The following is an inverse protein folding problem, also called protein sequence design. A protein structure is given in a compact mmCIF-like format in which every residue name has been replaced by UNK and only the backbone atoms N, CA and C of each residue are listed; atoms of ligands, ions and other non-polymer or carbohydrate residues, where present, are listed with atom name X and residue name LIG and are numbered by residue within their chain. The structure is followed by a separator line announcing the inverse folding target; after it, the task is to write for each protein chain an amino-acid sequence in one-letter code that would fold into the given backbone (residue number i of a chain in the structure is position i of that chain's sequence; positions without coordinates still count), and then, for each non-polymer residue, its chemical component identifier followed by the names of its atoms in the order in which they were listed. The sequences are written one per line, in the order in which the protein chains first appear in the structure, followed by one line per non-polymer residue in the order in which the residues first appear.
data_IF_679442565710
#
_entry.id   IF_679442565710
#
_cell.length_a   1.000
_cell.length_b   1.000
_cell.length_c   1.000
_cell.angle_alpha   90.00
_cell.angle_beta   90.00
_cell.angle_gamma   90.00
#
_symmetry.space_group_name_H-M   'P 1'
#
loop_
_entity.id
_entity.type
_entity.pdbx_description
1 polymer ?
#
# COMPACT_ATOMS: atom_id res chain seq x y z
N UNK A 1 -20.91 -4.70 16.22
CA UNK A 1 -22.06 -5.48 16.00
C UNK A 1 -22.44 -6.63 15.92
N UNK A 2 -24.17 -6.88 16.40
CA UNK A 2 -24.89 -8.53 17.06
C UNK A 2 -25.61 -8.38 15.67
N UNK A 3 -25.55 -9.47 15.26
CA UNK A 3 -26.98 -10.23 14.63
C UNK A 3 -28.04 -10.80 15.47
N UNK A 4 -28.88 -10.32 15.84
CA UNK A 4 -30.07 -11.11 17.21
C UNK A 4 -31.16 -11.90 15.59
N UNK A 5 -31.23 -12.84 15.18
CA UNK A 5 -32.12 -13.70 14.28
C UNK A 5 -33.23 -14.31 15.32
N UNK A 6 -34.16 -13.58 14.68
CA UNK A 6 -35.75 -13.79 15.28
C UNK A 6 -36.59 -14.51 14.84
N UNK A 7 -36.24 -14.93 13.47
CA UNK A 7 -37.11 -15.92 12.34
C UNK A 7 -36.05 -16.98 11.77
N UNK A 8 -36.30 -18.04 11.41
CA UNK A 8 -35.81 -19.45 10.27
C UNK A 8 -37.03 -18.99 9.33
N UNK A 9 -36.37 -18.53 8.37
CA UNK A 9 -37.10 -18.83 6.59
C UNK A 9 -35.83 -19.82 5.54
N UNK A 10 -36.97 -19.85 4.81
CA UNK A 10 -35.89 -21.15 3.73
C UNK A 10 -35.16 -20.33 2.80
N UNK A 11 -34.12 -20.68 2.55
CA UNK A 11 -33.15 -19.34 1.38
C UNK A 11 -33.04 -20.44 0.59
N UNK A 12 -33.37 -19.54 -0.75
CA UNK A 12 -33.44 -20.65 -2.14
C UNK A 12 -32.34 -20.01 -3.22
N UNK A 13 -31.31 -19.39 -2.32
CA UNK A 13 -30.25 -18.25 -2.99
C UNK A 13 -29.18 -19.90 -2.78
N UNK A 14 -28.26 -19.80 -4.59
CA UNK A 14 -27.54 -20.57 -4.52
C UNK A 14 -25.98 -19.83 -4.81
N UNK A 15 -24.75 -20.19 -4.26
CA UNK A 15 -23.87 -19.46 -4.31
C UNK A 15 -23.23 -20.19 -5.87
N UNK A 16 -22.82 -19.20 -6.83
CA UNK A 16 -22.26 -19.88 -8.39
C UNK A 16 -20.95 -20.52 -7.92
N UNK A 17 -20.54 -21.62 -8.47
CA UNK A 17 -19.21 -21.99 -8.20
C UNK A 17 -18.02 -20.98 -8.93
N UNK A 18 -18.71 -20.34 -9.88
CA UNK A 18 -17.41 -19.14 -10.38
C UNK A 18 -18.05 -18.13 -10.40
N UNK A 19 -17.56 -17.22 -9.37
CA UNK A 19 -18.22 -15.83 -9.38
C UNK A 19 -17.43 -15.21 -10.73
N UNK A 20 -16.21 -14.93 -11.13
CA UNK A 20 -15.34 -14.31 -12.59
C UNK A 20 -14.87 -14.31 -12.66
N UNK A 21 -14.17 -14.17 -13.90
CA UNK A 21 -12.87 -14.42 -14.68
C UNK A 21 -11.91 -13.60 -14.16
N UNK A 22 -10.83 -13.27 -13.21
CA UNK A 22 -9.80 -12.39 -13.13
C UNK A 22 -8.52 -13.00 -14.40
N UNK A 23 -8.07 -12.14 -15.24
CA UNK A 23 -7.02 -12.55 -16.14
C UNK A 23 -5.50 -12.16 -15.36
N UNK A 24 -4.48 -13.19 -14.87
CA UNK A 24 -3.60 -13.20 -14.63
C UNK A 24 -2.67 -11.86 -15.21
N UNK A 25 -1.98 -11.24 -14.97
CA UNK A 25 -1.00 -10.21 -15.57
C UNK A 25 0.23 -11.01 -15.21
N UNK A 26 0.83 -11.35 -16.38
CA UNK A 26 2.34 -12.31 -16.81
C UNK A 26 4.10 -11.59 -16.31
N UNK A 27 4.42 -12.20 -15.61
CA UNK A 27 5.73 -11.29 -14.92
C UNK A 27 6.25 -11.02 -16.48
N UNK A 28 6.25 -11.69 -17.78
CA UNK A 28 7.10 -11.67 -18.84
C UNK A 28 6.47 -10.04 -19.06
N UNK A 29 5.47 -9.61 -18.73
CA UNK A 29 4.83 -8.19 -19.39
C UNK A 29 5.57 -7.24 -18.29
N UNK A 30 6.49 -7.57 -17.44
CA UNK A 30 6.54 -6.86 -16.63
C UNK A 30 8.45 -5.87 -17.04
N UNK A 31 7.88 -4.15 -16.99
CA UNK A 31 9.23 -3.74 -17.64
C UNK A 31 9.86 -3.32 -16.83
N UNK A 32 9.50 -2.89 -15.63
CA UNK A 32 10.06 -2.67 -14.22
C UNK A 32 9.85 -2.93 -13.09
N UNK A 33 10.39 -2.78 -12.33
CA UNK A 33 10.64 -2.84 -10.69
C UNK A 33 10.75 -1.94 -9.82
N UNK A 34 9.79 -1.35 -9.28
CA UNK A 34 10.26 -0.52 -8.17
C UNK A 34 9.51 -0.60 -7.08
N UNK A 35 10.75 -0.33 -5.99
CA UNK A 35 10.65 -0.03 -4.84
C UNK A 35 9.92 0.67 -3.97
N UNK A 36 9.60 1.04 -3.13
CA UNK A 36 8.59 2.20 -2.12
C UNK A 36 9.12 1.48 -0.39
N UNK A 37 9.90 2.61 -0.27
CA UNK A 37 10.17 2.49 1.11
C UNK A 37 9.34 3.38 2.11
N UNK A 38 8.41 2.48 2.78
CA UNK A 38 7.44 2.82 3.60
C UNK A 38 8.38 3.23 4.93
N UNK A 39 8.32 4.46 5.71
CA UNK A 39 8.72 4.43 6.94
C UNK A 39 8.66 6.06 7.78
N UNK A 40 8.79 6.08 9.13
CA UNK A 40 8.04 6.97 9.79
C UNK A 40 9.40 7.78 9.98
N UNK A 41 8.81 9.58 9.77
CA UNK A 41 10.23 10.56 10.26
C UNK A 41 10.87 10.15 11.61
N UNK A 42 12.38 9.64 11.35
CA UNK A 42 13.14 9.89 11.93
C UNK A 42 14.03 11.01 11.87
N UNK A 43 14.77 11.31 12.65
CA UNK A 43 16.03 12.90 12.90
C UNK A 43 17.27 12.83 11.88
N UNK A 44 16.72 12.11 11.14
CA UNK A 44 18.26 11.68 10.86
C UNK A 44 18.38 12.12 9.10
N UNK A 45 17.60 12.95 8.64
CA UNK A 45 17.68 13.89 7.54
C UNK A 45 17.88 15.81 7.73
N UNK A 46 17.04 16.35 8.84
CA UNK A 46 16.96 17.57 8.82
C UNK A 46 18.76 18.57 9.27
N UNK A 47 19.82 18.94 8.52
CA UNK A 47 20.47 19.43 8.41
C UNK A 47 20.45 20.74 8.22
N UNK A 48 19.27 20.99 7.59
CA UNK A 48 19.59 22.15 6.80
C UNK A 48 17.51 22.71 6.83
N UNK A 49 17.72 23.49 7.46
CA UNK A 49 16.10 24.91 7.56
C UNK A 49 15.27 24.35 8.73
N UNK A 50 14.77 25.23 9.43
CA UNK A 50 13.85 25.05 10.21
C UNK A 50 14.09 24.65 12.11
N UNK A 51 14.88 24.49 12.95
CA UNK A 51 14.70 24.12 14.23
C UNK A 51 13.80 25.01 14.77
N UNK A 52 12.93 25.86 14.32
CA UNK A 52 12.05 26.88 15.75
C UNK A 52 10.02 26.13 15.36
N UNK A 53 10.40 25.06 15.24
CA UNK A 53 8.89 25.06 15.28
C UNK A 53 8.42 23.22 16.16
N UNK A 54 8.54 23.59 17.06
CA UNK A 54 7.77 22.36 17.76
C UNK A 54 8.47 20.73 17.35
N UNK A 55 9.27 20.18 17.95
CA UNK A 55 9.97 18.49 17.08
C UNK A 55 8.78 17.64 17.84
N UNK A 56 7.56 17.70 18.22
CA UNK A 56 6.84 16.89 18.51
C UNK A 56 6.06 16.48 17.06
N UNK A 57 5.94 17.57 16.31
CA UNK A 57 5.00 17.14 15.21
C UNK A 57 5.62 16.23 14.14
N UNK A 58 6.80 16.52 13.78
CA UNK A 58 7.85 15.50 12.95
C UNK A 58 8.24 14.19 13.44
N UNK A 59 7.69 13.72 14.87
CA UNK A 59 8.07 12.67 15.02
C UNK A 59 7.32 11.42 14.52
N UNK A 60 5.95 11.66 13.51
CA UNK A 60 4.81 10.54 13.98
C UNK A 60 4.89 11.04 12.08
N UNK A 61 5.18 11.52 11.40
CA UNK A 61 5.26 11.57 9.76
C UNK A 61 5.89 10.50 9.16
N UNK A 62 4.10 9.98 8.49
CA UNK A 62 4.98 9.03 7.47
C UNK A 62 5.50 9.71 6.28
N UNK A 63 6.26 8.63 5.69
CA UNK A 63 7.04 8.97 4.21
C UNK A 63 6.96 7.93 3.48
N UNK A 64 6.97 8.56 2.03
CA UNK A 64 7.51 7.03 1.42
C UNK A 64 8.92 7.69 0.29
N UNK A 65 9.76 6.80 0.55
CA UNK A 65 11.25 6.87 -0.20
C UNK A 65 11.67 8.45 0.74
N UNK A 66 11.59 8.45 1.87
CA UNK A 66 12.04 9.54 2.58
C UNK A 66 11.25 10.64 2.52
N UNK A 67 10.26 10.76 1.97
CA UNK A 67 9.62 11.98 1.49
C UNK A 67 8.08 12.30 2.28
N UNK A 68 7.85 13.11 3.01
CA UNK A 68 6.53 13.67 3.09
C UNK A 68 5.81 13.80 1.61
N UNK A 69 4.50 13.80 1.69
CA UNK A 69 3.63 14.27 0.67
C UNK A 69 3.51 15.71 0.39
N UNK A 70 3.64 16.06 -0.30
CA UNK A 70 3.93 17.58 -1.53
C UNK A 70 2.62 17.67 -2.89
N UNK A 71 2.07 18.04 -2.67
CA UNK A 71 1.35 18.23 -4.15
C UNK A 71 1.47 18.66 -5.08
N UNK A 72 3.24 19.37 -5.10
CA UNK A 72 3.45 20.05 -6.48
C UNK A 72 4.67 18.76 -6.85
N UNK A 73 4.79 18.01 -5.55
CA UNK A 73 6.20 16.46 -6.17
C UNK A 73 5.71 15.53 -7.17
N UNK A 74 5.86 15.07 -8.16
CA UNK A 74 5.73 13.74 -9.16
C UNK A 74 6.93 12.90 -8.90
N UNK A 75 7.21 12.02 -7.82
CA UNK A 75 8.05 11.01 -7.85
C UNK A 75 8.16 9.70 -8.73
N UNK A 76 7.19 9.20 -9.11
CA UNK A 76 7.46 8.27 -10.19
C UNK A 76 6.54 8.76 -11.50
N UNK A 77 7.02 8.51 -12.98
CA UNK A 77 6.28 8.15 -14.09
C UNK A 77 6.84 7.04 -14.55
N UNK A 78 4.94 6.08 -14.75
CA UNK A 78 5.17 5.20 -15.69
C UNK A 78 4.18 5.24 -16.76
N UNK A 79 4.50 4.55 -18.30
CA UNK A 79 4.03 4.96 -19.13
C UNK A 79 2.79 3.63 -19.56
N UNK A 80 1.25 5.00 -19.81
CA UNK A 80 0.33 3.86 -20.54
C UNK A 80 0.66 2.66 -20.72
N UNK A 81 -0.21 1.60 -20.32
CA UNK A 81 -0.12 0.12 -20.99
C UNK A 81 0.91 -0.64 -20.84
N UNK A 82 1.88 -0.55 -19.95
CA UNK A 82 2.77 -0.83 -19.20
C UNK A 82 2.66 -1.54 -18.03
N UNK A 83 3.07 -2.91 -18.03
CA UNK A 83 3.48 -3.87 -16.61
C UNK A 83 4.21 -3.38 -15.62
N UNK A 84 4.54 -3.09 -14.30
CA UNK A 84 5.46 -2.78 -13.26
C UNK A 84 4.92 -3.52 -12.12
N UNK A 85 6.24 -3.92 -11.56
CA UNK A 85 5.75 -4.71 -10.09
C UNK A 85 6.45 -3.71 -9.18
N UNK A 86 5.12 -3.08 -8.26
CA UNK A 86 5.30 -2.33 -7.03
C UNK A 86 5.65 -2.76 -5.46
N UNK A 87 7.08 -2.85 -5.38
CA UNK A 87 7.30 -3.61 -3.83
C UNK A 87 7.21 -2.65 -2.53
N UNK A 88 6.49 -2.86 -1.85
CA UNK A 88 6.15 -1.57 -0.70
C UNK A 88 6.80 -2.49 0.39
N UNK A 89 8.28 -1.88 0.58
CA UNK A 89 8.43 -1.96 1.66
C UNK A 89 8.54 -1.76 2.86
N UNK A 90 8.09 -2.45 4.05
CA UNK A 90 7.91 -1.32 5.29
C UNK A 90 8.88 -2.26 6.47
N UNK A 91 10.18 -2.07 6.30
CA UNK A 91 11.02 -2.97 7.40
C UNK A 91 11.41 -1.99 7.94
N UNK A 92 11.07 0.04 7.35
CA UNK A 92 11.41 0.95 8.47
C UNK A 92 10.17 1.44 9.22
N UNK A 93 9.09 1.09 8.79
CA UNK A 93 7.73 1.68 9.19
C UNK A 93 7.48 1.01 10.77
N UNK A 94 6.97 1.54 11.97
CA UNK A 94 6.70 1.13 13.11
C UNK A 94 5.55 0.40 13.35
N UNK A 95 4.78 0.31 12.40
CA UNK A 95 2.93 -0.21 12.14
C UNK A 95 2.59 -0.73 11.15
N UNK A 96 1.69 -1.60 11.15
CA UNK A 96 1.76 -1.81 9.32
C UNK A 96 0.67 -0.77 8.41
N UNK A 97 1.09 -0.87 7.43
CA UNK A 97 0.60 0.36 6.47
C UNK A 97 -0.54 -0.13 4.93
N UNK A 98 -1.53 -0.47 5.21
CA UNK A 98 -2.24 -0.90 3.69
C UNK A 98 -2.28 0.45 2.88
N UNK A 99 -1.55 0.14 1.63
CA UNK A 99 -1.30 0.67 0.62
C UNK A 99 -2.64 1.02 -0.50
N UNK A 100 -2.28 2.26 -1.29
CA UNK A 100 -3.86 2.26 -1.71
C UNK A 100 -3.10 3.09 -3.14
N UNK A 101 -3.59 2.70 -4.31
CA UNK A 101 -2.96 3.35 -5.40
C UNK A 101 -3.98 3.66 -6.13
N UNK A 102 -4.25 4.92 -6.90
CA UNK A 102 -4.78 5.42 -8.03
C UNK A 102 -4.91 4.80 -9.71
N UNK A 103 -5.77 4.93 -10.24
CA UNK A 103 -5.85 4.77 -11.45
C UNK A 103 -6.08 3.28 -12.02
N UNK A 104 -5.58 2.46 -10.87
CA UNK A 104 -5.22 1.12 -10.99
C UNK A 104 -6.12 0.03 -10.44
N UNK A 105 -6.04 -1.12 -11.46
CA UNK A 105 -6.14 -2.81 -10.26
C UNK A 105 -4.59 -3.41 -10.17
N UNK A 106 -4.31 -4.20 -9.30
CA UNK A 106 -3.15 -4.64 -9.09
C UNK A 106 -3.32 -6.47 -8.54
N UNK A 107 -2.52 -7.17 -9.25
CA UNK A 107 -2.39 -8.49 -8.04
C UNK A 107 -0.80 -8.17 -7.13
N UNK A 108 -2.02 -8.82 -6.08
CA UNK A 108 -0.45 -9.73 -5.14
C UNK A 108 0.48 -10.89 -5.62
N UNK A 109 1.07 -10.32 -5.71
CA UNK A 109 2.71 -11.63 -6.02
C UNK A 109 2.97 -12.18 -5.33
N UNK A 110 3.55 -11.28 -3.94
CA UNK A 110 3.86 -11.84 -2.87
C UNK A 110 3.69 -10.97 -1.28
N UNK A 111 4.16 -11.68 -0.02
CA UNK A 111 4.34 -10.84 0.74
C UNK A 111 5.30 -11.90 1.58
N UNK A 112 6.26 -11.13 2.53
CA UNK A 112 7.23 -11.30 3.37
C UNK A 112 7.14 -10.48 4.42
N UNK A 113 6.40 -10.84 5.86
CA UNK A 113 6.38 -10.33 6.77
C UNK A 113 5.79 -11.27 8.28
N UNK A 114 5.57 -10.40 9.06
CA UNK A 114 5.22 -11.05 10.39
C UNK A 114 4.01 -11.79 10.75
N UNK A 115 4.25 -13.21 10.47
CA UNK A 115 3.81 -14.27 11.39
C UNK A 115 4.50 -15.19 11.13
N UNK A 116 6.09 -15.75 11.23
CA UNK A 116 6.89 -16.91 11.54
C UNK A 116 8.26 -17.02 11.98
N UNK A 117 8.17 -15.91 13.35
CA UNK A 117 8.58 -15.92 14.34
C UNK A 117 7.07 -15.79 15.38
#
# INVERSE_FOLDING_TARGET
MKFKVIQKEGDTFTLPHNLSAICTISNNDVIKTRTFDISNGGMDGMSGMGALGNSAMMKGMHQINNKVYDQSRIDEFVQSGTTVIGVFDNSKGTEPHPMHIHALQFQVLDRTGWRNN
#
